data_IF_726815585369
#
_entry.id   IF_726815585369
#
_cell.length_a   1.000
_cell.length_b   1.000
_cell.length_c   1.000
_cell.angle_alpha   90.00
_cell.angle_beta   90.00
_cell.angle_gamma   90.00
#
_symmetry.space_group_name_H-M   'P 1'
#
loop_
_entity.id
_entity.type
_entity.pdbx_description
1 polymer ?
#
# COMPACT_ATOMS: atom_id res chain seq x y z
N UNK A 1 -2.44 -32.94 -16.11
CA UNK A 1 -2.90 -33.36 -14.85
C UNK A 1 -2.91 -32.20 -13.77
N UNK A 2 -1.14 -32.83 -13.19
CA UNK A 2 -0.72 -31.77 -11.91
C UNK A 2 -0.84 -30.32 -12.38
N UNK A 3 -0.79 -29.54 -13.52
CA UNK A 3 -0.77 -28.62 -13.81
C UNK A 3 -2.48 -27.91 -13.24
N UNK A 4 -3.38 -28.93 -13.79
CA UNK A 4 -4.92 -28.67 -13.37
C UNK A 4 -5.58 -28.40 -12.29
N UNK A 5 -4.39 -29.13 -10.82
CA UNK A 5 -4.68 -29.27 -9.91
C UNK A 5 -4.33 -27.99 -9.44
N UNK A 6 -3.27 -27.32 -9.46
CA UNK A 6 -2.67 -26.37 -9.14
C UNK A 6 -3.14 -24.88 -9.46
N UNK A 7 -3.66 -25.03 -10.83
CA UNK A 7 -4.62 -23.82 -11.62
C UNK A 7 -5.50 -23.93 -10.76
N UNK A 8 -6.30 -25.17 -9.83
CA UNK A 8 -7.76 -25.52 -9.40
C UNK A 8 -7.42 -24.98 -8.55
N UNK A 9 -6.20 -24.99 -7.56
CA UNK A 9 -6.55 -24.78 -6.15
C UNK A 9 -4.59 -24.58 -6.33
N UNK A 10 -4.53 -23.10 -5.94
CA UNK A 10 -2.95 -22.68 -6.11
C UNK A 10 -2.64 -22.83 -4.61
N UNK A 11 -3.07 -23.15 -3.47
CA UNK A 11 -2.90 -23.27 -2.08
C UNK A 11 -2.80 -24.87 -2.19
N UNK A 12 -3.06 -26.14 -3.03
CA UNK A 12 -2.43 -27.54 -2.60
C UNK A 12 -0.94 -27.86 -2.49
N UNK A 13 -0.48 -28.74 -1.19
CA UNK A 13 0.37 -28.67 -1.30
C UNK A 13 1.15 -30.56 -1.89
N UNK A 14 2.62 -30.19 -2.24
CA UNK A 14 3.25 -31.17 -2.67
C UNK A 14 2.58 -32.81 -1.92
N UNK A 15 2.12 -32.71 -0.75
CA UNK A 15 1.64 -33.81 0.06
C UNK A 15 0.33 -34.37 -0.85
N UNK A 16 -0.46 -33.60 -0.58
CA UNK A 16 -2.25 -33.08 -1.10
C UNK A 16 -1.73 -34.03 -2.37
N UNK A 17 -1.02 -33.33 -3.33
CA UNK A 17 -0.84 -33.52 -4.53
C UNK A 17 -0.08 -35.14 -4.66
N UNK A 18 0.87 -35.77 -3.88
CA UNK A 18 1.50 -36.79 -4.11
C UNK A 18 -0.12 -37.69 -3.85
N UNK A 19 -0.72 -37.71 -2.56
CA UNK A 19 -1.77 -38.14 -1.99
C UNK A 19 -2.69 -38.71 -3.37
N UNK A 20 -2.63 -37.53 -3.98
CA UNK A 20 -4.15 -38.02 -5.33
C UNK A 20 -3.14 -38.60 -6.42
N UNK A 21 -2.20 -38.23 -6.20
CA UNK A 21 -1.57 -39.45 -7.66
C UNK A 21 -1.42 -40.81 -6.92
N UNK A 22 -1.45 -40.88 -5.59
CA UNK A 22 -1.40 -42.21 -4.81
C UNK A 22 -2.71 -42.90 -5.07
N UNK A 23 -3.82 -41.77 -4.55
CA UNK A 23 -5.22 -42.29 -4.79
C UNK A 23 -5.89 -42.42 -6.14
N UNK A 24 -5.60 -41.83 -7.12
CA UNK A 24 -6.52 -41.57 -8.42
C UNK A 24 -5.71 -42.31 -9.21
N UNK A 25 -4.70 -42.25 -9.37
CA UNK A 25 -3.67 -43.36 -10.80
C UNK A 25 -2.78 -44.08 -9.95
N UNK A 26 -2.56 -44.59 -8.37
CA UNK A 26 -1.88 -45.40 -8.29
C UNK A 26 -0.60 -45.65 -8.23
N UNK A 27 0.20 -44.30 -8.56
CA UNK A 27 1.30 -43.87 -9.21
C UNK A 27 2.02 -42.96 -7.71
N UNK A 28 3.24 -43.38 -7.53
CA UNK A 28 4.37 -43.46 -6.23
C UNK A 28 5.17 -42.22 -6.25
N UNK A 29 4.92 -40.73 -6.15
CA UNK A 29 5.91 -39.98 -6.58
C UNK A 29 6.55 -39.03 -5.08
N UNK A 30 7.84 -38.65 -5.40
CA UNK A 30 8.57 -38.21 -4.39
C UNK A 30 8.18 -36.64 -4.06
N UNK A 31 7.74 -35.86 -3.00
CA UNK A 31 7.82 -34.16 -3.23
C UNK A 31 8.88 -33.78 -4.11
N UNK A 32 10.01 -34.13 -3.93
CA UNK A 32 10.94 -33.46 -5.06
C UNK A 32 10.52 -34.02 -6.37
N UNK A 33 10.48 -34.73 -6.88
CA UNK A 33 9.76 -35.00 -8.10
C UNK A 33 9.22 -33.76 -8.81
N UNK A 34 7.40 -33.89 -7.79
CA UNK A 34 6.45 -32.77 -8.17
C UNK A 34 6.72 -31.75 -7.95
N UNK A 35 8.09 -30.45 -7.16
CA UNK A 35 8.36 -29.81 -7.47
C UNK A 35 9.54 -29.50 -8.36
N UNK A 36 10.42 -30.52 -8.71
CA UNK A 36 11.14 -30.23 -10.28
C UNK A 36 10.11 -30.19 -11.28
N UNK A 37 8.88 -31.05 -11.48
CA UNK A 37 8.01 -30.93 -12.40
C UNK A 37 7.47 -29.86 -12.39
N UNK A 38 6.92 -29.18 -11.25
CA UNK A 38 6.32 -27.54 -11.23
C UNK A 38 7.35 -26.76 -11.77
N UNK A 39 8.42 -26.90 -11.31
CA UNK A 39 9.83 -25.77 -11.92
C UNK A 39 10.22 -25.72 -13.36
N UNK A 40 10.13 -27.15 -13.81
CA UNK A 40 10.04 -27.16 -15.25
C UNK A 40 8.72 -26.19 -16.06
N UNK A 41 7.48 -25.93 -15.51
CA UNK A 41 6.58 -25.64 -15.59
C UNK A 41 6.41 -24.07 -15.13
N UNK A 42 7.24 -23.34 -14.56
CA UNK A 42 7.56 -22.10 -14.02
C UNK A 42 6.75 -21.91 -13.18
N UNK A 43 6.25 -22.72 -12.67
CA UNK A 43 5.52 -22.74 -10.86
C UNK A 43 6.66 -22.52 -9.93
N UNK A 44 6.48 -21.30 -9.34
CA UNK A 44 6.95 -20.96 -8.06
C UNK A 44 6.28 -21.05 -6.92
N UNK A 45 6.77 -21.28 -5.74
CA UNK A 45 6.55 -21.44 -4.65
C UNK A 45 6.27 -19.71 -3.83
N UNK A 46 5.06 -19.14 -3.82
CA UNK A 46 5.19 -17.57 -3.86
C UNK A 46 4.45 -17.67 -2.07
N UNK A 47 4.50 -16.61 -1.82
CA UNK A 47 3.78 -16.09 -1.09
C UNK A 47 2.39 -15.71 -1.18
N UNK A 48 0.89 -15.99 -0.27
CA UNK A 48 -0.61 -15.54 -0.84
C UNK A 48 -0.76 -14.24 -0.90
N UNK A 49 -1.02 -13.99 -1.75
CA UNK A 49 -1.52 -12.35 -1.69
C UNK A 49 -2.97 -12.80 -1.41
N UNK A 50 -3.70 -12.35 -0.41
CA UNK A 50 -5.28 -12.25 -0.55
C UNK A 50 -6.23 -10.92 -1.28
N UNK A 51 -6.68 -11.16 -2.46
CA UNK A 51 -7.77 -10.02 -2.71
C UNK A 51 -8.87 -10.36 -2.24
N UNK A 52 -9.35 -9.11 -2.44
CA UNK A 52 -11.10 -8.74 -1.87
C UNK A 52 -11.78 -9.48 -3.26
N UNK A 53 -12.39 -10.58 -2.98
CA UNK A 53 -13.50 -11.41 -3.77
C UNK A 53 -14.26 -10.20 -4.84
N UNK A 54 -14.62 -9.23 -4.31
CA UNK A 54 -15.72 -8.06 -4.42
C UNK A 54 -14.68 -7.07 -5.51
N UNK A 55 -13.72 -7.19 -5.38
CA UNK A 55 -12.39 -5.99 -6.02
C UNK A 55 -12.84 -6.19 -7.73
N UNK A 56 -13.03 -7.66 -7.97
CA UNK A 56 -13.05 -7.52 -10.11
C UNK A 56 -14.48 -8.05 -10.04
N UNK A 57 -15.53 -7.98 -8.75
CA UNK A 57 -16.68 -7.83 -9.74
C UNK A 57 -17.73 -7.01 -10.22
N UNK A 58 -18.45 -7.06 -11.52
CA UNK A 58 -19.08 -6.00 -12.77
C UNK A 58 -19.26 -4.65 -11.95
N UNK A 59 -19.98 -4.35 -10.87
CA UNK A 59 -20.40 -3.13 -9.82
C UNK A 59 -19.23 -2.68 -9.37
N UNK A 60 -17.81 -3.01 -8.93
CA UNK A 60 -16.61 -2.20 -8.64
C UNK A 60 -15.95 -2.14 -10.06
N UNK A 61 -15.94 -2.59 -10.91
CA UNK A 61 -15.46 -2.67 -12.23
C UNK A 61 -15.76 -1.12 -12.61
N UNK A 62 -17.12 -0.90 -12.33
CA UNK A 62 -18.06 0.20 -12.92
C UNK A 62 -17.82 1.99 -12.15
N UNK A 63 -17.70 0.98 -11.00
CA UNK A 63 -17.33 2.35 -9.88
C UNK A 63 -15.55 2.56 -10.56
N UNK A 64 -14.53 2.03 -10.57
CA UNK A 64 -13.38 2.50 -11.09
C UNK A 64 -13.54 2.92 -12.46
N UNK A 65 -14.45 2.56 -13.36
CA UNK A 65 -13.95 3.50 -14.98
C UNK A 65 -14.99 4.92 -14.11
N UNK A 66 -16.28 4.82 -13.71
CA UNK A 66 -16.97 5.99 -13.53
C UNK A 66 -15.74 7.34 -12.57
N UNK A 67 -15.28 6.65 -11.68
CA UNK A 67 -14.05 7.55 -10.88
C UNK A 67 -12.97 7.68 -12.14
N UNK A 68 -12.62 7.08 -13.11
CA UNK A 68 -11.33 7.58 -13.94
C UNK A 68 -12.11 8.69 -15.26
N UNK A 69 -13.27 8.21 -14.98
CA UNK A 69 -14.16 9.67 -15.77
C UNK A 69 -14.10 10.81 -15.70
N UNK A 70 -14.98 11.04 -14.17
CA UNK A 70 -14.79 12.37 -13.09
C UNK A 70 -13.18 12.56 -13.20
N UNK A 71 -12.20 11.83 -12.50
CA UNK A 71 -10.84 12.19 -12.42
C UNK A 71 -10.92 12.95 -13.39
N UNK A 72 -10.20 12.49 -14.89
CA UNK A 72 -10.14 12.91 -16.47
C UNK A 72 -11.09 14.61 -16.23
N UNK A 73 -11.93 14.54 -16.06
CA UNK A 73 -13.29 15.29 -16.70
C UNK A 73 -12.81 16.77 -15.73
N UNK A 74 -12.56 16.43 -14.52
CA UNK A 74 -11.82 17.47 -13.33
C UNK A 74 -10.31 17.90 -13.72
N UNK A 75 -9.47 17.02 -13.82
CA UNK A 75 -8.32 17.13 -14.84
C UNK A 75 -8.04 18.03 -15.90
N UNK A 76 -9.86 17.62 -17.04
CA UNK A 76 -9.83 18.79 -18.67
C UNK A 76 -9.76 19.88 -17.98
N UNK A 77 -10.72 19.99 -16.66
CA UNK A 77 -11.09 21.72 -16.29
C UNK A 77 -10.22 22.32 -15.54
N UNK A 78 -8.44 22.00 -15.76
CA UNK A 78 -7.55 22.18 -14.68
C UNK A 78 -7.11 22.00 -13.59
N UNK A 79 -7.99 21.48 -13.26
CA UNK A 79 -7.85 21.13 -11.71
C UNK A 79 -6.36 20.52 -11.13
N UNK A 80 -5.55 20.55 -10.46
CA UNK A 80 -4.35 20.01 -9.42
C UNK A 80 -4.82 18.85 -8.59
N UNK A 81 -4.66 17.91 -8.61
CA UNK A 81 -4.78 16.71 -8.24
C UNK A 81 -3.68 16.73 -6.76
N UNK A 82 -4.07 16.13 -5.62
CA UNK A 82 -3.60 15.85 -4.71
C UNK A 82 -4.16 14.99 -3.86
N UNK A 83 -3.57 13.89 -3.83
CA UNK A 83 -4.14 12.28 -3.20
C UNK A 83 -3.72 12.61 -1.87
N UNK A 84 -4.26 12.69 -1.09
CA UNK A 84 -3.80 11.81 0.51
C UNK A 84 -4.23 10.65 0.71
N UNK A 85 -3.72 10.21 1.72
CA UNK A 85 -3.90 8.69 2.24
C UNK A 85 -3.03 8.16 3.77
N UNK A 86 -3.73 7.52 4.32
CA UNK A 86 -2.77 7.69 5.90
C UNK A 86 -2.01 6.01 5.81
N UNK A 87 -0.53 5.93 6.08
CA UNK A 87 -0.11 5.02 6.27
C UNK A 87 -0.12 4.77 7.96
N UNK A 88 -0.15 3.36 8.81
CA UNK A 88 0.61 3.02 9.96
C UNK A 88 2.10 2.73 9.52
N UNK A 89 2.69 2.81 10.33
CA UNK A 89 4.17 2.59 10.30
C UNK A 89 4.70 2.31 11.83
N UNK A 90 5.52 0.89 12.03
CA UNK A 90 5.62 0.54 13.25
C UNK A 90 7.44 1.00 13.38
N UNK A 91 7.87 1.81 13.86
CA UNK A 91 9.15 2.37 14.48
C UNK A 91 10.12 1.23 14.76
N UNK A 92 9.78 -0.22 15.33
CA UNK A 92 9.97 -1.58 15.67
C UNK A 92 10.15 -2.32 14.46
N UNK A 93 9.58 -2.19 12.86
CA UNK A 93 9.78 -3.24 11.97
C UNK A 93 11.07 -3.50 11.48
N UNK A 94 11.71 -4.39 11.62
CA UNK A 94 12.77 -4.81 10.86
C UNK A 94 13.00 -6.03 10.24
N UNK A 95 13.78 -6.15 9.26
CA UNK A 95 13.85 -7.02 7.87
C UNK A 95 13.53 -8.28 8.63
N UNK A 96 11.96 -9.29 7.55
CA UNK A 96 11.85 -10.40 8.12
C UNK A 96 13.03 -11.63 7.50
N UNK A 97 14.53 -11.48 7.26
CA UNK A 97 15.03 -12.62 6.61
C UNK A 97 16.55 -11.75 7.11
N UNK A 98 17.21 -12.64 7.72
CA UNK A 98 18.38 -12.30 8.34
C UNK A 98 19.36 -13.33 7.79
N UNK A 99 20.68 -12.97 7.51
CA UNK A 99 21.99 -14.63 7.41
C UNK A 99 22.67 -14.75 8.63
N UNK A 100 23.04 -16.04 8.91
CA UNK A 100 23.19 -16.86 10.09
C UNK A 100 23.88 -17.96 9.24
N UNK A 101 25.06 -18.01 10.19
CA UNK A 101 25.60 -19.47 9.76
C UNK A 101 24.75 -21.02 10.02
N UNK A 102 25.24 -21.76 8.98
CA UNK A 102 24.31 -22.50 8.51
C UNK A 102 24.59 -23.54 10.28
N UNK A 103 23.34 -24.25 10.25
CA UNK A 103 22.85 -25.02 11.64
C UNK A 103 22.39 -23.85 12.71
N UNK A 104 22.67 -22.77 12.51
CA UNK A 104 22.35 -21.55 13.21
C UNK A 104 21.07 -21.04 13.39
N UNK A 105 20.02 -20.04 14.23
CA UNK A 105 19.02 -19.25 13.90
C UNK A 105 19.74 -18.08 13.94
N UNK A 106 19.12 -17.09 13.21
CA UNK A 106 19.38 -15.87 12.47
C UNK A 106 18.91 -15.04 14.17
N UNK A 107 19.77 -14.21 14.72
CA UNK A 107 19.04 -14.04 16.20
C UNK A 107 18.59 -12.20 15.86
N UNK A 108 18.14 -11.57 16.07
CA UNK A 108 17.93 -10.36 15.99
C UNK A 108 17.37 -9.70 17.71
N UNK A 109 17.80 -9.00 18.37
CA UNK A 109 17.19 -8.17 19.81
C UNK A 109 16.57 -6.96 19.32
N UNK A 110 14.80 -7.27 19.76
CA UNK A 110 14.12 -6.09 19.83
C UNK A 110 13.54 -5.88 20.65
N UNK A 111 13.33 -4.37 21.20
CA UNK A 111 12.91 -3.64 22.27
C UNK A 111 11.42 -4.11 22.28
N UNK A 112 10.55 -4.12 22.68
CA UNK A 112 8.96 -4.49 22.49
C UNK A 112 8.02 -3.53 21.39
N UNK A 113 6.96 -4.53 21.31
CA UNK A 113 6.30 -3.80 20.20
C UNK A 113 5.11 -3.15 20.76
N UNK A 114 5.38 -1.68 20.46
CA UNK A 114 4.34 -0.71 20.26
C UNK A 114 4.00 -0.69 18.98
N UNK A 115 2.10 -0.47 18.70
CA UNK A 115 1.59 -0.44 18.33
C UNK A 115 1.62 1.16 18.11
N UNK A 116 1.73 1.97 17.04
CA UNK A 116 1.60 2.96 17.15
C UNK A 116 -0.22 2.98 16.86
N UNK A 117 -0.61 4.86 17.46
CA UNK A 117 -1.83 4.91 17.31
C UNK A 117 -2.31 5.00 16.07
N UNK A 118 -3.92 4.63 16.05
CA UNK A 118 -4.35 4.82 14.71
C UNK A 118 -5.15 6.16 14.49
N UNK A 119 -4.79 6.91 13.67
CA UNK A 119 -5.62 8.06 13.14
C UNK A 119 -6.89 8.20 13.27
N UNK A 120 -7.75 8.89 14.01
CA UNK A 120 -9.28 9.33 14.19
C UNK A 120 -9.63 9.60 13.30
N UNK A 121 -10.87 9.85 13.12
CA UNK A 121 -11.56 10.65 12.23
C UNK A 121 -11.41 12.62 12.33
N UNK A 122 -11.40 12.18 13.38
CA UNK A 122 -11.47 14.12 13.74
C UNK A 122 -9.64 14.32 13.50
N UNK A 123 -8.90 13.72 13.85
CA UNK A 123 -7.77 14.30 13.52
C UNK A 123 -7.37 14.09 12.21
N UNK A 124 -7.81 13.55 11.10
CA UNK A 124 -7.73 13.78 9.55
C UNK A 124 -8.86 15.05 9.50
N UNK A 125 -9.43 15.16 9.66
CA UNK A 125 -10.65 16.17 9.54
C UNK A 125 -9.74 17.49 9.87
N UNK A 126 -8.87 17.50 11.24
CA UNK A 126 -8.08 18.52 11.65
C UNK A 126 -6.81 19.12 10.44
N UNK A 127 -6.27 17.84 10.52
CA UNK A 127 -5.16 17.76 9.36
C UNK A 127 -5.44 18.37 8.16
N UNK A 128 -7.08 18.10 7.60
CA UNK A 128 -7.12 18.52 6.13
C UNK A 128 -7.07 19.64 5.94
N UNK A 129 -7.89 20.27 7.11
CA UNK A 129 -7.68 21.96 7.14
C UNK A 129 -6.67 22.72 7.20
N UNK A 130 -5.61 22.04 7.82
CA UNK A 130 -4.37 22.74 8.09
C UNK A 130 -4.00 22.72 6.39
N UNK A 131 -3.96 21.42 6.17
CA UNK A 131 -3.23 21.31 4.67
C UNK A 131 -3.70 22.65 3.66
N UNK A 132 -5.31 22.47 3.75
CA UNK A 132 -5.68 23.42 2.78
C UNK A 132 -5.91 24.97 3.08
N UNK A 133 -5.99 25.29 4.29
CA UNK A 133 -4.90 26.47 4.49
C UNK A 133 -3.70 26.64 4.36
N UNK A 134 -2.67 25.75 4.03
CA UNK A 134 -1.49 26.00 3.08
C UNK A 134 -1.61 25.71 1.90
N UNK A 135 -2.40 25.50 1.58
CA UNK A 135 -2.81 25.47 0.27
C UNK A 135 -2.82 26.79 -0.26
N UNK A 136 -4.28 27.10 0.18
CA UNK A 136 -4.96 28.33 -0.17
C UNK A 136 -3.54 29.52 -0.18
N UNK A 137 -2.49 29.43 0.74
CA UNK A 137 -1.14 30.41 1.10
C UNK A 137 -0.53 30.55 -0.16
N UNK A 138 -0.39 28.80 -0.88
CA UNK A 138 0.82 28.33 -1.95
C UNK A 138 -0.04 28.59 -3.28
N UNK A 139 -1.00 28.02 -3.42
CA UNK A 139 -1.96 28.75 -4.90
C UNK A 139 -2.60 29.46 -5.23
N UNK A 140 -2.97 30.58 -4.37
CA UNK A 140 -3.43 31.86 -4.43
C UNK A 140 -4.58 31.04 -4.14
N UNK A 141 -5.43 30.49 -3.76
CA UNK A 141 -6.81 29.77 -4.04
C UNK A 141 -6.71 28.40 -3.72
N UNK A 142 -8.30 27.85 -3.94
CA UNK A 142 -8.68 26.65 -3.30
C UNK A 142 -9.69 25.99 -4.66
N UNK A 143 -9.90 26.90 -5.91
CA UNK A 143 -10.54 26.45 -7.14
C UNK A 143 -10.50 25.43 -7.56
N UNK A 144 -8.69 25.96 -7.90
CA UNK A 144 -7.95 24.87 -8.95
C UNK A 144 -7.40 23.51 -7.83
N UNK A 145 -7.94 23.14 -7.04
CA UNK A 145 -7.53 22.37 -6.04
C UNK A 145 -8.52 20.66 -5.85
N UNK A 146 -8.05 19.76 -6.39
CA UNK A 146 -8.97 18.66 -6.30
C UNK A 146 -7.94 17.25 -5.29
N UNK A 147 -8.79 17.15 -4.11
CA UNK A 147 -7.70 16.38 -3.38
C UNK A 147 -8.95 14.85 -3.40
N UNK A 148 -7.47 13.85 -3.45
CA UNK A 148 -8.35 12.62 -3.79
C UNK A 148 -7.91 11.76 -2.51
N UNK A 149 -8.90 11.22 -1.85
CA UNK A 149 -9.13 10.65 -0.48
C UNK A 149 -9.67 8.77 -0.93
N UNK A 150 -9.19 8.20 -0.12
CA UNK A 150 -9.72 6.96 0.00
C UNK A 150 -11.28 6.49 0.49
N UNK A 151 -11.96 5.72 0.81
CA UNK A 151 -12.82 5.63 1.57
C UNK A 151 -12.64 5.21 3.15
N UNK A 152 -11.09 4.97 3.76
CA UNK A 152 -10.72 4.29 5.01
C UNK A 152 -11.92 4.92 6.41
N UNK A 153 -12.38 4.37 7.14
CA UNK A 153 -13.02 4.96 8.47
C UNK A 153 -12.67 6.65 8.48
N UNK A 154 -11.30 6.58 8.85
CA UNK A 154 -10.70 8.01 9.04
C UNK A 154 -11.16 8.71 7.91
N UNK A 155 -11.21 8.70 7.17
CA UNK A 155 -12.12 9.61 6.14
C UNK A 155 -13.72 9.37 6.10
N UNK A 156 -14.08 8.97 6.75
CA UNK A 156 -15.91 9.23 6.31
C UNK A 156 -16.30 10.20 6.62
N UNK A 157 -16.15 11.17 7.01
CA UNK A 157 -16.81 12.37 7.33
C UNK A 157 -15.95 13.67 6.65
N UNK A 158 -15.11 13.52 5.46
CA UNK A 158 -14.20 14.84 5.25
C UNK A 158 -14.95 15.50 3.85
N UNK A 159 -16.17 15.20 3.60
CA UNK A 159 -17.47 16.29 3.05
C UNK A 159 -17.60 17.38 3.76
N UNK A 160 -17.65 17.22 5.22
CA UNK A 160 -17.98 17.65 6.16
C UNK A 160 -17.21 19.27 6.31
N UNK A 161 -15.76 18.89 6.19
CA UNK A 161 -14.27 19.77 5.37
C UNK A 161 -14.80 20.76 4.75
N UNK A 162 -15.14 19.69 3.34
CA UNK A 162 -15.53 20.68 1.81
C UNK A 162 -16.84 21.47 2.23
N UNK A 163 -17.65 21.10 2.98
CA UNK A 163 -19.21 22.10 2.92
C UNK A 163 -18.81 23.78 3.95
N UNK A 164 -17.38 23.39 4.15
CA UNK A 164 -16.97 24.55 5.59
C UNK A 164 -17.00 25.99 4.15
N UNK A 165 -17.33 27.33 4.47
CA UNK A 165 -17.15 28.21 3.99
C UNK A 165 -15.66 28.62 3.28
N UNK A 166 -14.93 28.25 3.85
CA UNK A 166 -13.52 28.45 3.83
C UNK A 166 -13.18 28.09 2.93
N UNK A 167 -13.73 26.28 2.46
CA UNK A 167 -12.63 25.10 1.92
C UNK A 167 -14.01 24.96 0.40
N UNK A 168 -15.52 25.48 0.84
CA UNK A 168 -16.06 25.09 -0.59
C UNK A 168 -15.32 25.20 -1.98
N UNK A 169 -14.34 25.91 -2.31
CA UNK A 169 -14.08 25.99 -3.53
C UNK A 169 -13.08 24.46 -3.81
N UNK A 170 -12.50 24.14 -3.27
CA UNK A 170 -11.64 22.94 -3.03
C UNK A 170 -12.58 21.57 -4.20
N UNK A 171 -12.34 20.85 -4.56
CA UNK A 171 -13.14 20.04 -4.87
C UNK A 171 -12.69 18.61 -3.93
N UNK A 172 -13.12 17.71 -3.36
CA UNK A 172 -13.15 16.28 -3.18
C UNK A 172 -13.52 15.48 -4.09
N UNK A 173 -12.81 14.15 -4.50
CA UNK A 173 -12.99 13.16 -4.90
C UNK A 173 -12.82 11.90 -4.05
N UNK A 174 -13.28 10.92 -4.00
CA UNK A 174 -13.22 9.68 -3.64
C UNK A 174 -12.79 8.53 -4.53
N UNK A 175 -11.56 7.92 -4.22
CA UNK A 175 -11.23 6.68 -4.96
C UNK A 175 -12.21 5.90 -5.07
N UNK A 176 -12.39 5.02 -6.13
CA UNK A 176 -13.29 4.06 -6.41
C UNK A 176 -12.73 3.05 -5.39
N UNK A 177 -13.72 2.41 -5.13
CA UNK A 177 -13.64 1.02 -3.75
C UNK A 177 -12.41 0.05 -4.49
N UNK A 178 -11.93 -0.78 -3.27
CA UNK A 178 -10.90 -1.61 -3.66
C UNK A 178 -9.76 -0.93 -4.70
N UNK A 179 -9.49 -0.22 -4.60
CA UNK A 179 -8.50 0.78 -6.06
C UNK A 179 -7.22 0.63 -5.44
N UNK A 180 -6.52 0.45 -4.24
CA UNK A 180 -4.84 1.28 -4.08
C UNK A 180 -3.76 1.44 -5.26
N UNK A 181 -4.22 0.61 -6.44
CA UNK A 181 -3.68 0.42 -7.61
C UNK A 181 -3.23 1.61 -8.31
N UNK A 182 -5.04 2.49 -7.59
CA UNK A 182 -5.13 3.99 -8.62
C UNK A 182 -4.84 5.51 -7.47
N UNK A 183 -3.94 4.98 -6.37
CA UNK A 183 -3.24 5.94 -5.48
C UNK A 183 -1.97 5.76 -5.80
N UNK A 184 -1.53 7.09 -6.55
CA UNK A 184 0.36 6.90 -6.66
C UNK A 184 0.92 6.74 -5.18
N UNK A 185 0.22 7.26 -4.05
CA UNK A 185 0.92 7.50 -2.47
C UNK A 185 1.31 6.27 -2.20
N UNK A 186 0.78 5.17 -2.94
CA UNK A 186 1.38 3.96 -2.25
C UNK A 186 2.43 3.42 -2.57
N UNK A 187 2.93 3.48 -3.66
CA UNK A 187 4.58 3.70 -4.34
C UNK A 187 5.96 4.63 -3.36
N UNK A 188 4.98 5.93 -3.12
CA UNK A 188 5.41 6.48 -2.11
C UNK A 188 5.95 5.86 -0.57
N UNK A 189 4.82 5.42 -0.28
CA UNK A 189 4.70 4.64 1.02
C UNK A 189 5.65 3.52 1.06
N UNK A 190 5.62 3.18 0.54
CA UNK A 190 6.89 1.79 0.51
C UNK A 190 8.10 2.05 0.41
N UNK A 191 8.15 3.47 -0.57
CA UNK A 191 9.95 3.83 -0.29
C UNK A 191 10.20 4.46 0.59
N UNK A 192 8.98 5.22 1.34
CA UNK A 192 9.38 5.40 2.70
C UNK A 192 9.02 4.48 3.75
N UNK A 193 8.53 3.74 4.09
CA UNK A 193 9.13 2.42 4.87
C UNK A 193 10.24 1.75 4.59
N UNK A 194 10.87 1.60 3.32
CA UNK A 194 11.73 0.82 2.51
C UNK A 194 13.19 1.62 3.29
N UNK A 195 13.20 2.91 3.38
CA UNK A 195 14.06 4.38 3.97
C UNK A 195 14.20 4.37 5.12
N UNK A 196 13.00 4.37 5.91
CA UNK A 196 12.93 4.37 7.38
C UNK A 196 13.44 2.90 8.01
N UNK A 197 13.38 1.69 7.26
CA UNK A 197 13.91 0.28 7.43
C UNK A 197 15.14 0.70 8.28
N UNK A 198 16.24 1.18 6.66
CA UNK A 198 17.59 1.69 6.51
C UNK A 198 17.50 2.33 7.87
N UNK A 199 17.46 3.72 7.52
CA UNK A 199 17.86 4.54 8.71
C UNK A 199 17.79 3.96 10.09
N UNK A 200 16.88 3.03 10.81
CA UNK A 200 16.66 2.45 12.12
C UNK A 200 17.58 1.48 12.19
N UNK A 201 17.61 0.35 11.05
CA UNK A 201 19.09 -0.19 11.13
C UNK A 201 20.21 0.43 11.63
N UNK A 202 20.58 1.79 10.86
CA UNK A 202 21.68 2.53 10.76
C UNK A 202 21.87 3.23 12.19
N UNK A 203 20.82 3.58 12.47
CA UNK A 203 20.82 4.59 14.28
C UNK A 203 20.45 3.59 14.97
N UNK A 204 20.62 2.15 14.79
CA UNK A 204 19.42 1.68 16.33
C UNK A 204 20.34 1.65 17.56
N UNK A 205 21.59 1.85 17.33
CA UNK A 205 22.20 1.56 18.72
C UNK A 205 21.76 3.21 19.34
N UNK A 206 21.71 3.93 18.82
CA UNK A 206 21.32 5.43 19.37
C UNK A 206 19.86 5.21 19.75
N UNK A 207 18.97 4.29 18.77
CA UNK A 207 17.77 4.01 19.46
C UNK A 207 17.18 3.30 20.82
N UNK A 208 18.53 2.34 21.20
CA UNK A 208 17.77 1.25 22.17
C UNK A 208 18.83 1.08 23.23
N UNK A 209 19.74 2.87 23.22
CA UNK A 209 19.96 2.91 25.12
C UNK A 209 18.48 3.05 25.26
N UNK A 210 18.02 2.69 26.60
CA UNK A 210 17.35 3.25 27.89
C UNK A 210 17.61 4.56 27.82
N UNK A 211 16.47 5.40 27.78
CA UNK A 211 16.49 6.68 28.53
C UNK A 211 14.97 6.50 29.37
N UNK A 212 14.90 7.24 30.71
CA UNK A 212 14.04 7.11 31.70
C UNK A 212 12.88 7.79 31.07
N UNK A 213 11.85 6.76 30.81
CA UNK A 213 9.87 7.06 31.02
C UNK A 213 9.45 7.18 29.65
N UNK A 214 8.94 6.76 28.03
CA UNK A 214 8.23 7.10 27.70
C UNK A 214 8.15 8.20 26.80
N UNK A 215 8.94 9.19 26.23
CA UNK A 215 8.81 10.04 25.30
C UNK A 215 9.29 9.63 23.49
N UNK A 216 9.13 8.56 23.89
CA UNK A 216 9.97 7.84 22.27
C UNK A 216 9.43 8.09 20.81
N UNK A 217 8.01 7.65 21.40
CA UNK A 217 7.03 7.71 19.66
C UNK A 217 7.13 8.69 18.84
N UNK A 218 6.77 10.25 19.59
CA UNK A 218 6.62 11.18 18.49
C UNK A 218 7.91 11.99 17.81
N UNK A 219 8.93 12.03 18.71
CA UNK A 219 10.16 12.28 18.32
C UNK A 219 11.05 11.91 17.69
N UNK A 220 10.91 10.57 17.58
CA UNK A 220 11.63 9.58 16.48
C UNK A 220 10.90 9.80 15.33
N UNK A 221 9.65 9.67 15.48
CA UNK A 221 9.02 9.47 13.89
C UNK A 221 8.96 11.01 13.37
N UNK A 222 9.14 11.78 13.84
CA UNK A 222 9.16 13.81 13.65
C UNK A 222 10.66 13.19 12.94
N UNK A 223 11.70 13.14 13.47
CA UNK A 223 13.10 13.42 13.22
C UNK A 223 13.37 11.97 11.90
N UNK A 224 12.97 11.22 11.84
CA UNK A 224 12.87 10.62 10.23
C UNK A 224 12.18 10.55 9.14
N UNK A 225 10.59 11.35 10.17
CA UNK A 225 9.67 12.21 8.74
C UNK A 225 10.61 13.44 7.86
N UNK A 226 11.17 13.74 8.62
CA UNK A 226 11.85 15.19 8.44
C UNK A 226 12.98 14.58 7.44
N UNK A 227 13.61 13.83 7.99
CA UNK A 227 14.94 13.33 7.59
C UNK A 227 14.52 12.57 6.08
N UNK A 228 13.36 11.66 5.79
CA UNK A 228 13.29 11.57 4.37
C UNK A 228 12.48 12.42 3.56
N UNK A 229 12.04 13.38 4.01
CA UNK A 229 11.47 14.37 3.03
C UNK A 229 12.46 15.34 2.67
N UNK A 230 13.31 15.92 3.58
CA UNK A 230 14.73 16.03 3.24
C UNK A 230 15.58 15.74 2.16
N UNK A 231 15.36 14.51 2.37
CA UNK A 231 16.87 13.63 0.82
C UNK A 231 16.02 13.07 0.10
N UNK A 232 14.92 12.69 -0.31
CA UNK A 232 14.03 11.59 -0.66
C UNK A 232 13.33 11.50 -1.66
N UNK A 233 12.22 12.79 -1.25
CA UNK A 233 11.12 13.54 -2.51
C UNK A 233 11.43 14.36 -3.51
N UNK A 234 12.38 13.74 -4.41
CA UNK A 234 12.52 14.72 -5.80
C UNK A 234 10.74 14.75 -6.60
N UNK A 235 10.90 16.22 -7.05
CA UNK A 235 9.87 15.79 -7.66
C UNK A 235 9.68 15.12 -8.57
N UNK A 236 10.21 14.87 -9.52
CA UNK A 236 10.47 14.08 -10.91
C UNK A 236 9.92 12.45 -10.24
N UNK A 237 10.05 12.19 -9.13
CA UNK A 237 9.91 10.81 -9.03
C UNK A 237 8.38 10.83 -8.79
N UNK A 238 7.87 11.73 -8.09
CA UNK A 238 6.30 12.03 -8.42
C UNK A 238 5.27 11.66 -8.84
N UNK A 239 6.35 12.75 -10.41
CA UNK A 239 5.71 12.59 -11.56
C UNK A 239 6.15 11.23 -12.59
N UNK A 240 6.60 10.59 -11.94
CA UNK A 240 6.53 8.56 -12.39
C UNK A 240 5.84 8.24 -11.91
N UNK A 241 5.42 8.23 -10.52
CA UNK A 241 4.48 7.00 -9.98
C UNK A 241 2.77 7.55 -10.28
N UNK A 242 2.96 8.97 -10.91
CA UNK A 242 1.36 9.64 -11.32
C UNK A 242 1.51 8.91 -12.91
N UNK A 243 2.11 8.56 -13.67
CA UNK A 243 2.47 8.77 -15.18
C UNK A 243 2.19 6.90 -15.00
N UNK A 244 2.83 6.10 -13.72
CA UNK A 244 1.92 4.47 -14.27
C UNK A 244 0.64 4.69 -13.78
N UNK A 245 0.15 5.64 -13.20
CA UNK A 245 -1.64 5.26 -13.03
C UNK A 245 -2.21 5.10 -14.47
N UNK A 246 -2.01 6.00 -15.60
CA UNK A 246 -2.38 5.64 -16.97
C UNK A 246 -2.60 4.12 -16.99
N UNK A 247 -1.89 3.46 -16.69
CA UNK A 247 -1.73 2.05 -17.30
C UNK A 247 -3.14 1.77 -16.82
N UNK A 248 -3.60 2.08 -15.55
CA UNK A 248 -4.62 1.19 -14.41
C UNK A 248 -5.71 2.00 -15.17
N UNK A 249 -5.84 3.28 -15.36
CA UNK A 249 -6.57 4.05 -15.68
C UNK A 249 -7.30 3.77 -17.26
N UNK A 250 -6.57 3.12 -18.02
CA UNK A 250 -7.22 2.82 -19.58
C UNK A 250 -7.84 1.11 -18.87
N UNK A 251 -6.84 0.52 -18.52
CA UNK A 251 -7.55 -0.83 -18.10
C UNK A 251 -9.17 -0.87 -17.51
N UNK A 252 -9.45 0.05 -16.34
CA UNK A 252 -10.90 0.94 -16.07
C UNK A 252 -11.65 1.13 -16.71
N UNK A 253 -11.35 1.87 -18.00
CA UNK A 253 -12.06 1.96 -18.76
C UNK A 253 -12.32 0.73 -19.62
N UNK A 254 -11.53 -0.43 -19.96
CA UNK A 254 -11.53 -1.44 -20.52
C UNK A 254 -12.78 -2.34 -19.66
N UNK A 255 -13.28 -1.52 -18.17
CA UNK A 255 -13.57 -3.22 -17.39
C UNK A 255 -12.83 -4.40 -17.20
N UNK A 256 -11.25 -4.37 -17.03
CA UNK A 256 -10.52 -5.53 -16.91
C UNK A 256 -10.53 -5.64 -15.53
N UNK A 257 -10.20 -7.25 -15.66
CA UNK A 257 -9.50 -7.10 -13.71
C UNK A 257 -8.36 -6.50 -13.68
N UNK A 258 -8.45 -6.23 -12.32
CA UNK A 258 -7.10 -5.69 -11.37
C UNK A 258 -6.52 -6.59 -10.98
N UNK A 259 -4.98 -6.47 -10.75
CA UNK A 259 -4.49 -6.69 -9.53
C UNK A 259 -3.96 -5.87 -8.64
N UNK A 260 -3.75 -6.69 -7.53
CA UNK A 260 -2.97 -5.92 -5.94
C UNK A 260 -1.51 -6.45 -5.92
N UNK A 261 -0.55 -5.57 -5.68
CA UNK A 261 1.04 -6.54 -5.86
C UNK A 261 1.32 -6.54 -6.35
N UNK A 262 1.51 -6.37 -7.55
CA UNK A 262 2.55 -7.31 -8.60
C UNK A 262 4.28 -6.79 -7.94
#
# INVERSE_FOLDING_TARGET
>A
MLVRWVEFDSQITLEEIKDRFMLDLEIEVSKSTLHRELDKRVYTFKSVHYEPLQMNDPTFKGKRREYVQQLRDLLGQGKIPIWIDETNFNLFTSRTKARSLRGRRAVFIRGGTQKGKNLHQPDANEWIRGMLGAATNHYGGLQDILVIADNAPCHSRLENVFAEDEFRTATLLRLAPYSPMMNPIENLWSQFKAHVKALLRERLTAFMCPPPRWIYSRGVSDAVSRTYCRRSIEPNLLSRFALRLEYFYGRADRMEDMEVGI
#
